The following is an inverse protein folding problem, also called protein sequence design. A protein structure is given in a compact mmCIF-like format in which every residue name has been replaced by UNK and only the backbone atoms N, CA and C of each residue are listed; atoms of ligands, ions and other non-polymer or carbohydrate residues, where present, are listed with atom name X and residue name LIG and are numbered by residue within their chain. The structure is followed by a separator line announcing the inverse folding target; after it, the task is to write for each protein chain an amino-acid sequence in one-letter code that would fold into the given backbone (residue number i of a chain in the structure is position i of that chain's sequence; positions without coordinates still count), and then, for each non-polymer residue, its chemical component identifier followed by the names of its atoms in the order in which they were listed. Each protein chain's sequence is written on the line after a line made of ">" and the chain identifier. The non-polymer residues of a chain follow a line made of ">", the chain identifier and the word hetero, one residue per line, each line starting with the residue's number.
data_IF_057151485589
#
_entry.id   IF_057151485589
#
_cell.length_a   1.000
_cell.length_b   1.000
_cell.length_c   1.000
_cell.angle_alpha   90.00
_cell.angle_beta   90.00
_cell.angle_gamma   90.00
#
_symmetry.space_group_name_H-M   'P 1'
#
loop_
_entity.id
_entity.type
_entity.pdbx_description
1 polymer ?
#
# COMPACT_ATOMS: atom_id res chain seq x y z
N UNK A 1 2.49 -7.14 46.06
CA UNK A 1 2.00 -7.76 45.00
C UNK A 1 1.32 -6.91 43.87
N UNK A 2 1.42 -7.32 42.48
CA UNK A 2 1.06 -6.38 41.68
C UNK A 2 -0.02 -6.77 40.49
N UNK A 3 -1.24 -6.94 40.55
CA UNK A 3 -1.91 -7.68 39.71
C UNK A 3 -2.44 -6.93 38.35
N UNK A 4 -1.93 -7.58 37.21
CA UNK A 4 -2.70 -6.77 35.78
C UNK A 4 -3.31 -7.54 35.00
N UNK A 5 -4.37 -7.08 34.40
CA UNK A 5 -4.46 -8.43 33.28
C UNK A 5 -4.62 -9.70 33.35
N UNK A 6 -4.78 -10.18 34.87
CA UNK A 6 -4.77 -11.69 34.99
C UNK A 6 -3.43 -12.34 35.48
N UNK A 7 -2.03 -11.67 35.24
CA UNK A 7 -1.67 -12.16 36.20
C UNK A 7 -0.78 -11.39 37.17
N UNK A 8 -0.77 -12.34 38.38
CA UNK A 8 -0.37 -11.73 39.30
C UNK A 8 1.65 -11.42 39.20
N UNK A 9 2.25 -10.01 40.02
CA UNK A 9 3.34 -9.83 39.55
C UNK A 9 4.20 -10.02 41.28
N UNK A 10 4.43 -10.75 41.30
CA UNK A 10 5.55 -11.10 42.50
C UNK A 10 7.29 -10.59 42.54
N UNK A 11 8.12 -9.55 43.15
CA UNK A 11 9.19 -9.18 42.76
C UNK A 11 9.81 -10.42 43.59
N UNK A 12 10.76 -10.90 42.30
CA UNK A 12 12.25 -11.40 43.19
C UNK A 12 13.33 -10.67 43.83
N UNK A 13 13.86 -10.89 44.62
CA UNK A 13 14.86 -10.07 44.99
C UNK A 13 14.89 -8.62 45.03
N UNK A 14 14.11 -8.03 45.04
CA UNK A 14 13.70 -6.52 44.51
C UNK A 14 13.22 -6.52 43.36
N UNK A 15 13.12 -7.31 42.16
CA UNK A 15 13.05 -7.05 41.06
C UNK A 15 11.77 -6.92 40.48
N UNK A 16 11.16 -6.66 39.52
CA UNK A 16 10.14 -6.77 38.76
C UNK A 16 10.49 -7.30 37.71
N UNK A 17 9.67 -7.90 36.88
CA UNK A 17 9.79 -8.56 35.47
C UNK A 17 8.62 -8.10 34.74
N UNK A 18 8.23 -7.97 33.53
CA UNK A 18 7.10 -8.28 33.05
C UNK A 18 6.66 -9.49 32.79
N UNK A 19 5.22 -9.63 33.01
CA UNK A 19 5.15 -11.43 33.29
C UNK A 19 4.57 -11.44 31.84
N UNK A 20 4.39 -10.38 30.66
CA UNK A 20 4.36 -11.26 28.93
C UNK A 20 5.61 -11.07 28.38
N UNK A 21 6.69 -10.88 28.90
CA UNK A 21 8.04 -11.41 28.07
C UNK A 21 8.40 -9.74 27.19
N UNK A 22 8.09 -8.75 27.58
CA UNK A 22 7.91 -7.45 26.23
C UNK A 22 9.40 -7.21 25.61
N UNK A 23 10.18 -8.08 26.29
CA UNK A 23 11.46 -7.18 26.05
C UNK A 23 12.04 -7.95 24.00
N UNK A 24 12.78 -7.42 23.57
CA UNK A 24 13.07 -7.67 21.97
C UNK A 24 13.27 -9.42 21.86
N UNK A 25 13.28 -10.42 20.84
CA UNK A 25 13.77 -11.69 20.64
C UNK A 25 15.63 -11.54 20.46
N UNK A 26 16.32 -12.05 21.18
CA UNK A 26 17.50 -12.19 21.44
C UNK A 26 18.87 -11.30 22.17
N UNK A 27 17.83 -10.91 22.80
CA UNK A 27 18.15 -9.63 24.10
C UNK A 27 17.52 -10.09 25.57
N UNK A 28 17.89 -9.50 26.31
CA UNK A 28 17.95 -9.64 28.07
C UNK A 28 16.23 -8.93 28.27
N UNK A 29 15.86 -9.46 28.91
CA UNK A 29 14.24 -9.04 29.33
C UNK A 29 14.28 -7.97 30.03
N UNK A 30 13.79 -6.54 30.04
CA UNK A 30 14.14 -5.62 30.63
C UNK A 30 13.28 -5.73 32.46
N UNK A 31 14.18 -5.47 32.89
CA UNK A 31 13.90 -5.51 34.27
C UNK A 31 13.53 -4.05 35.11
N UNK A 32 12.83 -4.34 36.16
CA UNK A 32 12.51 -2.97 37.19
C UNK A 32 12.70 -2.94 38.64
N UNK A 33 13.77 -1.89 38.95
CA UNK A 33 14.36 -2.18 40.45
C UNK A 33 13.32 -1.52 41.29
N UNK A 34 12.58 -0.57 40.64
CA UNK A 34 11.60 0.26 41.49
C UNK A 34 9.70 -0.05 40.94
N UNK A 35 9.21 -0.60 42.54
CA UNK A 35 7.51 -0.61 41.41
C UNK A 35 7.51 0.33 41.19
N UNK A 36 7.43 1.46 41.14
CA UNK A 36 6.72 3.04 40.49
C UNK A 36 7.22 2.50 38.75
N UNK A 37 8.64 1.97 38.46
CA UNK A 37 9.19 1.75 37.32
C UNK A 37 8.35 1.10 36.80
N UNK A 38 8.23 -0.29 37.51
CA UNK A 38 7.37 -1.21 37.14
C UNK A 38 5.58 -0.81 36.46
N UNK A 39 5.05 -0.45 37.62
CA UNK A 39 3.78 0.71 37.32
C UNK A 39 3.60 1.05 36.09
N UNK A 40 4.85 2.05 36.05
CA UNK A 40 5.09 3.00 34.90
C UNK A 40 4.88 2.47 33.16
N UNK A 41 5.39 1.45 33.48
CA UNK A 41 5.72 0.05 32.13
C UNK A 41 4.25 -0.55 32.18
N UNK A 42 3.15 -1.32 32.81
CA UNK A 42 2.53 -1.81 32.24
C UNK A 42 1.11 -1.37 31.51
N UNK A 43 1.60 0.12 31.64
CA UNK A 43 0.03 0.45 30.73
C UNK A 43 0.71 0.85 29.29
N UNK A 44 2.02 0.78 29.53
CA UNK A 44 2.89 1.10 27.88
C UNK A 44 3.08 -0.02 27.19
N UNK A 45 3.31 -1.32 27.70
CA UNK A 45 3.75 -2.90 27.52
C UNK A 45 3.06 -3.17 26.07
N UNK A 46 4.05 -3.27 24.65
CA UNK A 46 3.71 -3.33 23.39
C UNK A 46 3.27 -5.10 23.90
N UNK A 47 3.08 -5.96 24.44
CA UNK A 47 3.06 -7.18 24.21
C UNK A 47 1.35 -7.64 25.60
N UNK A 48 1.07 -6.42 25.81
CA UNK A 48 -0.32 -6.39 26.69
C UNK A 48 -1.10 -6.79 25.98
N UNK A 49 -1.82 -8.05 27.01
CA UNK A 49 -2.96 -8.81 25.90
C UNK A 49 -3.96 -7.40 25.64
N UNK A 50 -4.72 -6.71 26.49
CA UNK A 50 -5.96 -5.28 25.80
C UNK A 50 -4.93 -5.03 24.63
N UNK A 51 -4.13 -4.66 24.88
CA UNK A 51 -3.36 -3.89 23.36
C UNK A 51 -3.39 -4.76 22.14
N UNK A 52 -3.08 -6.04 22.54
CA UNK A 52 -2.94 -6.84 21.12
C UNK A 52 -4.50 -7.35 20.90
N UNK A 53 -5.63 -7.08 21.50
CA UNK A 53 -6.60 -7.54 21.15
C UNK A 53 -7.37 -6.14 20.57
N UNK A 54 -6.68 -4.87 21.23
CA UNK A 54 -7.30 -4.34 20.35
C UNK A 54 -6.77 -3.79 18.90
N UNK A 55 -5.23 -4.00 19.13
CA UNK A 55 -4.81 -4.03 17.85
C UNK A 55 -5.24 -5.34 16.53
N UNK A 56 -5.72 -5.95 16.91
CA UNK A 56 -6.31 -7.46 16.16
C UNK A 56 -7.81 -6.75 15.72
N UNK A 57 -8.46 -6.53 16.90
CA UNK A 57 -9.90 -5.76 16.29
C UNK A 57 -9.73 -4.48 15.38
N UNK A 58 -8.97 -4.01 15.45
CA UNK A 58 -8.32 -2.76 14.17
C UNK A 58 -8.43 -3.31 13.24
N UNK A 59 -7.32 -4.17 13.41
CA UNK A 59 -6.49 -4.83 11.79
C UNK A 59 -8.35 -5.69 11.47
N UNK A 60 -8.55 -6.39 11.95
CA UNK A 60 -10.05 -7.27 11.29
C UNK A 60 -11.03 -6.25 11.06
N UNK A 61 -11.34 -5.28 11.75
CA UNK A 61 -12.01 -3.73 11.07
C UNK A 61 -11.98 -3.49 9.56
N UNK A 62 -10.39 -3.44 9.82
CA UNK A 62 -9.99 -2.91 8.51
C UNK A 62 -10.12 -3.86 7.14
N UNK A 63 -9.74 -5.44 7.64
CA UNK A 63 -9.93 -6.24 6.12
C UNK A 63 -11.49 -6.28 6.42
N UNK A 64 -12.92 -6.16 7.64
CA UNK A 64 -13.88 -6.28 6.97
C UNK A 64 -14.11 -4.99 6.09
N UNK A 65 -13.78 -3.70 6.61
CA UNK A 65 -14.03 -2.37 5.57
C UNK A 65 -13.51 -2.82 4.13
N UNK A 66 -12.33 -3.41 4.06
CA UNK A 66 -11.68 -3.56 2.79
C UNK A 66 -12.63 -4.54 2.01
N UNK A 67 -13.12 -5.74 2.69
CA UNK A 67 -13.80 -6.89 2.12
C UNK A 67 -15.69 -6.00 1.43
N UNK A 68 -15.77 -5.27 2.13
CA UNK A 68 -17.16 -4.61 2.31
C UNK A 68 -16.80 -3.55 0.74
N UNK A 69 -15.74 -2.84 1.10
CA UNK A 69 -15.47 -1.96 -0.47
C UNK A 69 -14.66 -2.43 -1.98
N UNK A 70 -14.03 -4.02 -1.37
CA UNK A 70 -13.74 -4.84 -2.50
C UNK A 70 -15.55 -5.41 -3.25
N UNK A 71 -16.01 -5.41 -2.53
CA UNK A 71 -17.54 -5.86 -2.83
C UNK A 71 -18.31 -4.80 -3.64
N UNK A 72 -18.59 -3.84 -3.19
CA UNK A 72 -19.03 -2.42 -3.88
C UNK A 72 -18.23 -2.35 -5.13
N UNK A 73 -17.18 -2.44 -5.14
CA UNK A 73 -16.62 -2.21 -6.51
C UNK A 73 -16.81 -2.89 -7.51
N UNK A 74 -16.31 -4.23 -7.25
CA UNK A 74 -17.12 -4.87 -7.84
C UNK A 74 -17.79 -5.41 -8.69
N UNK A 75 -19.08 -5.08 -7.43
CA UNK A 75 -20.56 -4.97 -7.83
C UNK A 75 -21.32 -3.32 -9.14
N UNK A 76 -20.03 -2.76 -9.49
CA UNK A 76 -20.38 -1.40 -10.15
C UNK A 76 -20.08 -2.12 -11.46
N UNK A 77 -18.95 -3.09 -11.49
CA UNK A 77 -18.15 -3.47 -12.39
C UNK A 77 -19.01 -4.12 -13.83
N UNK A 78 -19.17 -3.75 -15.00
CA UNK A 78 -20.08 -4.31 -15.76
C UNK A 78 -19.55 -5.25 -16.49
N UNK A 79 -18.27 -5.32 -17.09
CA UNK A 79 -17.32 -6.19 -17.68
C UNK A 79 -17.09 -7.43 -17.09
N UNK A 80 -17.08 -8.52 -17.84
CA UNK A 80 -16.87 -10.09 -17.69
C UNK A 80 -15.45 -10.66 -18.11
N UNK A 81 -15.39 -11.33 -17.26
CA UNK A 81 -14.00 -12.47 -17.93
C UNK A 81 -14.17 -13.22 -19.72
N UNK A 82 -13.46 -12.73 -20.54
CA UNK A 82 -13.89 -13.00 -21.48
C UNK A 82 -13.99 -11.45 -22.35
N UNK A 83 -14.86 -10.79 -22.15
CA UNK A 83 -14.95 -9.03 -22.36
C UNK A 83 -13.43 -8.65 -23.75
N UNK A 84 -14.23 -7.95 -24.37
CA UNK A 84 -12.87 -6.99 -24.89
C UNK A 84 -12.87 -5.60 -24.57
N UNK A 85 -11.62 -5.25 -23.91
CA UNK A 85 -11.74 -3.84 -23.64
C UNK A 85 -10.54 -3.15 -24.50
N UNK A 86 -11.09 -1.70 -24.72
CA UNK A 86 -10.17 -0.66 -25.04
C UNK A 86 -9.78 0.12 -24.22
N UNK A 87 -8.37 0.82 -24.12
CA UNK A 87 -7.82 1.19 -22.86
C UNK A 87 -6.41 1.73 -23.34
N UNK A 88 -5.89 3.22 -22.56
CA UNK A 88 -4.81 3.85 -22.78
C UNK A 88 -3.47 3.83 -21.98
N UNK A 89 -2.30 2.91 -22.29
CA UNK A 89 -1.02 2.54 -21.11
C UNK A 89 -0.34 3.71 -21.52
N UNK A 90 0.23 4.23 -20.70
CA UNK A 90 1.49 5.02 -20.52
C UNK A 90 2.96 4.16 -20.40
N UNK A 91 3.53 4.16 -21.62
CA UNK A 91 4.93 3.53 -21.61
C UNK A 91 5.78 4.53 -21.27
N UNK A 92 6.72 4.30 -19.99
CA UNK A 92 8.17 5.45 -19.83
C UNK A 92 9.22 4.78 -20.57
N UNK A 93 9.37 5.43 -21.70
CA UNK A 93 10.68 5.16 -22.40
C UNK A 93 12.07 5.76 -21.95
N UNK A 94 12.11 6.63 -21.66
CA UNK A 94 12.96 6.72 -20.40
C UNK A 94 12.77 7.35 -18.89
N UNK A 95 13.30 6.76 -18.33
CA UNK A 95 12.90 6.87 -16.59
C UNK A 95 13.71 7.66 -16.28
N UNK A 96 13.36 8.55 -14.86
CA UNK A 96 14.20 9.37 -14.30
C UNK A 96 15.02 9.03 -13.85
N UNK A 97 15.15 7.90 -13.58
CA UNK A 97 16.37 6.88 -13.07
C UNK A 97 16.55 5.53 -13.66
N UNK A 98 17.87 5.76 -13.38
CA UNK A 98 19.02 4.42 -14.10
C UNK A 98 19.88 4.12 -13.10
N UNK A 99 19.63 2.25 -13.20
CA UNK A 99 20.28 1.76 -13.04
C UNK A 99 22.07 2.19 -13.35
N UNK A 100 22.57 2.63 -12.22
CA UNK A 100 24.18 2.67 -12.33
C UNK A 100 25.00 2.03 -11.49
N UNK A 101 25.63 0.22 -12.00
CA UNK A 101 26.19 -0.61 -10.91
C UNK A 101 24.82 -1.20 -10.24
N UNK A 102 24.85 -0.92 -8.75
CA UNK A 102 24.56 -1.96 -7.77
C UNK A 102 23.28 -0.58 -7.05
N UNK A 103 23.13 0.90 -7.73
CA UNK A 103 22.53 1.67 -7.43
C UNK A 103 21.36 2.35 -8.68
N UNK A 104 19.98 2.45 -8.08
CA UNK A 104 19.70 3.91 -9.12
C UNK A 104 20.34 4.99 -8.97
N UNK A 105 20.11 5.80 -10.07
CA UNK A 105 20.87 7.15 -9.69
C UNK A 105 19.49 8.37 -10.59
N UNK A 106 19.14 8.82 -9.91
CA UNK A 106 18.24 10.17 -10.93
C UNK A 106 19.34 11.17 -11.99
N UNK A 107 18.76 10.72 -13.12
CA UNK A 107 19.21 11.40 -14.54
C UNK A 107 18.02 12.92 -14.35
N UNK A 108 18.86 13.93 -15.02
CA UNK A 108 18.76 15.34 -14.92
C UNK A 108 17.76 15.53 -16.18
N UNK A 109 17.99 14.96 -17.24
CA UNK A 109 16.39 14.86 -18.50
C UNK A 109 14.64 14.65 -17.63
N UNK A 110 14.08 15.00 -18.28
CA UNK A 110 12.54 14.63 -18.44
C UNK A 110 12.57 13.99 -18.61
N UNK A 111 11.34 12.37 -18.10
CA UNK A 111 11.01 11.49 -18.57
C UNK A 111 10.54 11.23 -19.75
N UNK A 112 10.86 10.30 -21.06
CA UNK A 112 10.45 9.85 -21.81
C UNK A 112 9.11 9.53 -22.08
N UNK A 113 7.57 9.80 -21.76
CA UNK A 113 6.29 9.17 -21.68
C UNK A 113 6.04 9.19 -23.08
N UNK A 114 5.56 7.71 -23.66
CA UNK A 114 4.71 7.70 -24.77
C UNK A 114 3.39 6.98 -24.15
N UNK A 115 2.12 7.18 -25.03
CA UNK A 115 1.06 6.98 -24.82
C UNK A 115 0.69 6.53 -26.23
N UNK A 116 0.14 4.64 -26.06
CA UNK A 116 -0.26 4.13 -26.73
C UNK A 116 -2.05 3.81 -26.49
N UNK A 117 -2.80 3.37 -27.64
CA UNK A 117 -4.21 2.31 -26.92
C UNK A 117 -3.54 0.94 -27.29
N UNK A 118 -4.28 0.17 -26.44
CA UNK A 118 -4.37 -1.20 -26.72
C UNK A 118 -5.63 -1.17 -26.66
N UNK A 119 -5.77 -2.82 -26.94
CA UNK A 119 -7.02 -3.78 -26.96
C UNK A 119 -6.67 -4.92 -26.80
N UNK A 120 -7.33 -5.58 -25.97
CA UNK A 120 -7.01 -6.48 -24.88
C UNK A 120 -8.14 -7.52 -24.38
N UNK A 121 -8.36 -8.93 -23.99
CA UNK A 121 -9.32 -9.51 -23.47
C UNK A 121 -9.28 -9.69 -22.24
N UNK A 122 -10.42 -9.19 -21.12
CA UNK A 122 -10.04 -9.65 -19.86
C UNK A 122 -9.72 -11.14 -19.49
N UNK A 123 -8.63 -11.62 -18.87
CA UNK A 123 -8.54 -12.27 -18.38
C UNK A 123 -8.69 -12.93 -17.16
N UNK A 124 -8.62 -11.48 -16.41
CA UNK A 124 -8.52 -11.38 -14.77
C UNK A 124 -8.91 -10.50 -14.28
N UNK A 125 -10.08 -9.99 -13.13
CA UNK A 125 -10.66 -9.42 -12.78
C UNK A 125 -9.91 -9.11 -11.10
N UNK A 126 -9.37 -7.78 -10.41
CA UNK A 126 -8.80 -7.70 -9.56
C UNK A 126 -9.22 -6.54 -8.68
N UNK A 127 -9.06 -6.47 -7.46
CA UNK A 127 -9.16 -5.48 -6.68
C UNK A 127 -7.90 -5.31 -6.16
N UNK A 128 -7.65 -3.74 -5.86
CA UNK A 128 -6.61 -3.29 -4.84
C UNK A 128 -7.37 -2.35 -3.79
N UNK A 129 -7.39 -2.16 -2.34
CA UNK A 129 -7.55 -1.71 -1.74
C UNK A 129 -7.29 -0.24 -1.72
N UNK A 130 -6.25 0.56 -2.14
CA UNK A 130 -5.59 1.72 -2.98
C UNK A 130 -6.11 2.34 -3.56
N UNK A 131 -6.80 1.51 -4.81
CA UNK A 131 -6.97 1.88 -6.14
C UNK A 131 -8.01 1.51 -6.96
N UNK A 132 -8.83 0.48 -6.38
CA UNK A 132 -10.03 -0.43 -6.59
C UNK A 132 -9.59 -1.42 -7.53
N UNK A 133 -10.68 -1.75 -8.06
CA UNK A 133 -11.01 -2.73 -9.72
C UNK A 133 -9.95 -1.91 -10.78
N UNK A 134 -9.31 -3.10 -11.03
CA UNK A 134 -8.43 -3.13 -12.58
C UNK A 134 -8.22 -4.69 -12.84
N UNK A 135 -8.24 -4.68 -14.39
CA UNK A 135 -8.38 -5.80 -15.41
C UNK A 135 -6.52 -6.55 -15.80
N UNK A 136 -6.66 -7.45 -15.90
CA UNK A 136 -5.65 -8.16 -16.51
C UNK A 136 -4.06 -7.65 -15.49
N UNK A 137 -2.99 -7.38 -16.28
CA UNK A 137 -1.68 -6.91 -15.51
C UNK A 137 -1.99 -4.86 -15.47
N UNK A 138 -2.88 -4.67 -14.78
CA UNK A 138 -3.15 -3.36 -13.72
C UNK A 138 -3.63 -2.24 -15.39
N UNK A 139 -4.69 -2.29 -16.08
CA UNK A 139 -5.72 -1.91 -16.50
C UNK A 139 -6.98 -1.29 -15.62
N UNK A 140 -7.05 -0.12 -15.51
CA UNK A 140 -7.77 0.32 -13.93
C UNK A 140 -9.48 0.62 -15.11
N UNK A 141 -10.07 0.34 -14.53
CA UNK A 141 -11.67 1.06 -14.96
C UNK A 141 -11.96 2.24 -15.65
N UNK A 142 -10.63 2.79 -14.70
CA UNK A 142 -11.05 4.78 -15.02
C UNK A 142 -9.96 4.80 -16.71
N UNK A 143 -9.48 3.92 -16.75
CA UNK A 143 -8.76 3.77 -18.38
C UNK A 143 -9.51 3.15 -19.34
N UNK A 144 -10.57 2.58 -19.35
CA UNK A 144 -11.14 1.76 -20.48
C UNK A 144 -12.07 3.06 -20.98
N UNK A 145 -12.40 2.76 -22.35
CA UNK A 145 -12.69 3.58 -23.39
C UNK A 145 -13.70 2.76 -24.06
N UNK A 146 -14.93 3.56 -24.60
CA UNK A 146 -15.97 2.35 -25.36
C UNK A 146 -15.76 1.84 -26.53
N UNK A 147 -14.84 2.42 -27.34
CA UNK A 147 -13.75 1.87 -28.69
C UNK A 147 -12.52 1.94 -28.83
N UNK A 148 -11.97 1.08 -29.86
CA UNK A 148 -10.81 1.46 -30.11
C UNK A 148 -10.68 2.58 -30.22
N UNK A 149 -11.66 3.30 -31.29
CA UNK A 149 -11.22 4.90 -31.63
C UNK A 149 -11.22 5.94 -30.97
N UNK A 150 -12.22 5.86 -30.07
CA UNK A 150 -12.02 6.14 -29.01
C UNK A 150 -10.26 6.55 -28.31
N UNK A 151 -10.46 5.56 -27.84
CA UNK A 151 -8.94 4.92 -27.20
C UNK A 151 -7.43 5.68 -28.01
N UNK A 152 -7.33 5.34 -29.14
CA UNK A 152 -6.50 6.14 -29.75
C UNK A 152 -7.04 7.42 -29.99
N UNK A 153 -8.04 8.29 -30.21
CA UNK A 153 -7.81 9.32 -29.81
C UNK A 153 -7.44 9.90 -28.71
N UNK A 154 -7.62 9.77 -27.72
CA UNK A 154 -7.40 9.79 -26.49
C UNK A 154 -5.81 9.62 -26.50
N UNK A 155 -4.94 8.91 -26.93
CA UNK A 155 -3.37 8.25 -26.61
C UNK A 155 -3.26 9.60 -27.53
N UNK A 156 -3.59 9.69 -28.74
CA UNK A 156 -2.79 10.98 -29.58
C UNK A 156 -3.46 12.60 -28.07
N UNK A 157 -4.53 12.71 -28.09
CA UNK A 157 -4.47 13.54 -27.29
C UNK A 157 -3.17 13.75 -26.07
N UNK A 158 -3.96 12.61 -25.48
CA UNK A 158 -2.27 12.74 -24.52
C UNK A 158 -1.08 12.44 -24.47
N UNK A 159 -0.85 12.57 -25.70
CA UNK A 159 0.87 12.26 -26.36
C UNK A 159 1.01 14.02 -26.79
N UNK A 160 0.01 14.35 -27.51
CA UNK A 160 0.06 15.87 -27.42
C UNK A 160 0.01 16.78 -26.95
N UNK A 161 -0.54 16.47 -25.66
CA UNK A 161 -0.18 17.10 -24.47
C UNK A 161 0.97 17.27 -23.56
N UNK A 162 1.57 15.82 -23.31
CA UNK A 162 2.48 15.83 -22.80
C UNK A 162 3.56 15.85 -23.80
N UNK A 163 3.77 16.30 -25.09
CA UNK A 163 4.64 16.94 -25.95
C UNK A 163 4.97 18.40 -25.91
N UNK A 164 3.73 19.41 -25.23
CA UNK A 164 3.36 20.25 -25.12
C UNK A 164 4.23 21.04 -23.60
N UNK A 165 3.78 19.85 -22.93
CA UNK A 165 4.56 19.77 -21.94
C UNK A 165 6.09 19.78 -21.62
N UNK A 166 6.48 18.90 -22.42
CA UNK A 166 8.27 18.89 -22.43
C UNK A 166 8.06 20.34 -23.08
N UNK A 167 7.94 20.82 -24.24
CA UNK A 167 8.56 21.63 -25.01
C UNK A 167 8.37 22.94 -24.12
N UNK A 168 7.40 22.97 -23.57
CA UNK A 168 6.85 24.17 -22.26
C UNK A 168 8.48 24.53 -21.19
N UNK A 169 8.57 22.91 -20.86
CA UNK A 169 9.60 22.97 -19.63
C UNK A 169 10.97 22.79 -20.35
N UNK A 170 11.30 23.00 -21.42
CA UNK A 170 12.76 22.79 -22.48
C UNK A 170 12.57 24.68 -22.23
N UNK A 171 11.55 25.47 -22.91
CA UNK A 171 11.58 26.72 -22.95
C UNK A 171 12.29 27.77 -21.51
N UNK A 172 11.61 27.01 -20.33
CA UNK A 172 11.79 27.30 -19.12
C UNK A 172 12.90 27.28 -18.32
N UNK A 173 13.99 26.62 -19.54
CA UNK A 173 15.43 26.11 -18.68
C UNK A 173 16.77 27.36 -19.30
#
# INVERSE_FOLDING_TARGET
>A
MIEFEGKTVIPKNGIYRCPFHCGANGYPQPIWKTETGFRRHMPKCPKRPSLLEAMRRDENAKIKADECRRDNDLSKVTQNIGDTIHFVRTITVKPTHEQRGNRMVRVRYEPQLRYESGTTRIESINWLSSRGVYFNHGIFLSDLYTSADEAKTKAAEMQASWDEHVRTSEMCR
#
